data_IF_527557342224
#
_entry.id   IF_527557342224
#
_cell.length_a   1.000
_cell.length_b   1.000
_cell.length_c   1.000
_cell.angle_alpha   90.00
_cell.angle_beta   90.00
_cell.angle_gamma   90.00
#
_symmetry.space_group_name_H-M   'P 1'
#
loop_
_entity.id
_entity.type
_entity.pdbx_description
1 polymer ?
#
# COMPACT_ATOMS: atom_id res chain seq x y z
N UNK A 1 19.29 17.81 -10.19
CA UNK A 1 18.86 17.41 -11.44
C UNK A 1 17.60 16.20 -10.55
N UNK A 2 16.20 16.19 -10.61
CA UNK A 2 15.71 15.20 -9.98
C UNK A 2 15.59 14.38 -11.12
N UNK A 3 15.31 13.05 -10.40
CA UNK A 3 15.62 11.82 -11.05
C UNK A 3 13.83 11.55 -11.70
N UNK A 4 13.44 11.36 -12.39
CA UNK A 4 12.40 11.23 -13.60
C UNK A 4 12.29 9.99 -13.25
N UNK A 5 10.58 9.98 -13.54
CA UNK A 5 10.15 8.60 -13.87
C UNK A 5 9.74 8.14 -14.78
N UNK A 6 10.13 6.28 -14.87
CA UNK A 6 10.04 5.53 -16.01
C UNK A 6 8.90 5.44 -17.13
N UNK A 7 7.95 5.72 -15.85
CA UNK A 7 6.30 5.37 -16.59
C UNK A 7 5.84 6.73 -17.05
N UNK A 8 5.58 8.00 -16.11
CA UNK A 8 5.19 8.81 -16.06
C UNK A 8 5.92 10.45 -17.32
N UNK A 9 7.13 9.95 -16.90
CA UNK A 9 8.09 10.73 -17.26
C UNK A 9 8.17 12.20 -16.39
N UNK A 10 7.33 12.57 -15.50
CA UNK A 10 7.48 13.24 -14.33
C UNK A 10 8.78 13.42 -13.45
N UNK A 11 8.77 13.84 -12.57
CA UNK A 11 10.14 13.82 -11.63
C UNK A 11 9.40 12.95 -10.37
N UNK A 12 9.76 12.16 -9.95
CA UNK A 12 9.74 11.08 -8.83
C UNK A 12 10.00 12.12 -7.38
N UNK A 13 8.52 11.76 -6.68
CA UNK A 13 8.95 12.40 -5.51
C UNK A 13 8.78 11.43 -4.56
N UNK A 14 7.73 10.24 -4.51
CA UNK A 14 7.62 9.16 -3.32
C UNK A 14 8.53 8.25 -4.48
N UNK A 15 10.16 7.55 -3.99
CA UNK A 15 10.53 6.89 -5.06
C UNK A 15 11.02 5.62 -4.27
N UNK A 16 10.71 4.94 -5.92
CA UNK A 16 10.99 3.10 -5.38
C UNK A 16 11.85 2.53 -6.72
N UNK A 17 12.66 2.01 -6.02
CA UNK A 17 13.62 1.80 -7.40
C UNK A 17 13.76 -0.18 -6.83
N UNK A 18 13.18 -0.93 -8.14
CA UNK A 18 12.97 -2.37 -8.27
C UNK A 18 14.72 -3.04 -7.96
N UNK A 19 14.53 -4.22 -8.05
CA UNK A 19 16.30 -5.06 -7.66
C UNK A 19 16.46 -4.74 -9.26
N UNK A 20 15.62 -4.51 -10.22
CA UNK A 20 16.54 -4.12 -11.32
C UNK A 20 16.76 -2.82 -11.92
N UNK A 21 17.45 -1.61 -10.92
CA UNK A 21 17.55 -0.64 -10.97
C UNK A 21 16.97 0.48 -11.27
N UNK A 22 15.54 0.19 -12.37
CA UNK A 22 15.04 0.93 -13.01
C UNK A 22 13.80 1.45 -11.27
N UNK A 23 14.06 2.80 -11.32
CA UNK A 23 12.79 3.60 -10.60
C UNK A 23 11.61 4.44 -11.20
N UNK A 24 10.91 4.19 -9.59
CA UNK A 24 9.59 4.63 -10.25
C UNK A 24 9.52 5.69 -9.39
N UNK A 25 8.34 6.46 -9.54
CA UNK A 25 7.11 7.10 -8.75
C UNK A 25 6.33 6.07 -8.11
N UNK A 26 6.04 6.08 -6.90
CA UNK A 26 5.67 4.48 -6.27
C UNK A 26 4.26 4.31 -6.78
N UNK A 27 3.04 6.31 -6.73
CA UNK A 27 2.06 5.67 -7.68
C UNK A 27 1.58 5.08 -9.03
N UNK A 28 2.33 5.11 -9.74
CA UNK A 28 2.19 5.05 -10.97
C UNK A 28 2.64 3.44 -11.14
N UNK A 29 3.98 3.09 -10.55
CA UNK A 29 4.40 1.44 -10.18
C UNK A 29 3.25 0.29 -9.75
N UNK A 30 2.95 1.22 -8.49
CA UNK A 30 1.79 0.51 -7.74
C UNK A 30 0.48 0.47 -9.09
N UNK A 31 -0.45 1.15 -9.51
CA UNK A 31 -1.20 0.83 -10.71
C UNK A 31 -0.96 0.18 -11.52
N UNK A 32 0.42 -0.06 -12.75
CA UNK A 32 0.88 -0.94 -13.19
C UNK A 32 0.75 -2.23 -12.59
N UNK A 33 1.06 -2.46 -11.00
CA UNK A 33 1.89 -3.86 -11.17
C UNK A 33 -0.05 -4.19 -10.57
N UNK A 34 -0.87 -3.59 -10.14
CA UNK A 34 -2.53 -3.58 -9.75
C UNK A 34 -3.04 -3.86 -11.02
N UNK A 35 -3.11 -3.50 -12.13
CA UNK A 35 -3.05 -4.10 -13.41
C UNK A 35 -2.80 -5.29 -13.86
N UNK A 36 -1.59 -5.21 -13.89
CA UNK A 36 -0.91 -6.64 -13.86
C UNK A 36 -1.24 -7.84 -13.23
N UNK A 37 -1.72 -7.67 -12.39
CA UNK A 37 -2.12 -8.80 -11.08
C UNK A 37 -3.60 -9.05 -11.33
N UNK A 38 -4.14 -8.30 -12.16
CA UNK A 38 -5.67 -8.55 -12.35
C UNK A 38 -5.81 -9.81 -13.57
N UNK A 39 -4.36 -9.68 -14.23
CA UNK A 39 -4.36 -11.11 -15.62
C UNK A 39 -3.61 -11.67 -14.76
N UNK A 40 -2.30 -11.74 -13.79
CA UNK A 40 -1.40 -13.12 -13.02
C UNK A 40 -1.10 -12.54 -12.15
N UNK A 41 -2.12 -13.25 -11.30
CA UNK A 41 -1.68 -13.32 -9.87
C UNK A 41 -0.52 -13.99 -9.08
N UNK A 42 0.55 -14.80 -9.52
CA UNK A 42 1.63 -15.29 -9.69
C UNK A 42 3.05 -14.20 -9.49
N UNK A 43 3.10 -13.44 -10.40
CA UNK A 43 3.98 -12.94 -10.43
C UNK A 43 3.67 -11.21 -10.99
N UNK A 44 4.65 -10.58 -11.26
CA UNK A 44 4.43 -8.77 -11.88
C UNK A 44 5.47 -8.64 -13.01
N UNK A 45 5.84 -7.79 -13.61
CA UNK A 45 7.02 -7.61 -14.59
C UNK A 45 7.38 -6.07 -14.31
N UNK A 46 8.60 -6.08 -13.98
CA UNK A 46 9.12 -4.78 -14.40
C UNK A 46 8.72 -3.57 -15.60
N UNK A 47 7.82 -2.80 -15.49
CA UNK A 47 7.42 -2.00 -16.58
C UNK A 47 8.16 -1.36 -17.65
N UNK A 48 9.74 -1.29 -17.18
CA UNK A 48 10.42 -0.98 -17.83
C UNK A 48 11.16 -2.55 -18.78
N UNK A 49 12.02 -3.14 -17.65
CA UNK A 49 12.53 -4.03 -18.62
C UNK A 49 12.05 -5.22 -18.47
N UNK A 50 10.69 -5.25 -18.58
CA UNK A 50 9.96 -6.48 -18.14
C UNK A 50 10.39 -7.81 -17.32
N UNK A 51 11.80 -7.63 -16.29
CA UNK A 51 12.28 -8.75 -15.14
C UNK A 51 10.94 -9.00 -14.66
N UNK A 52 10.54 -10.15 -14.52
CA UNK A 52 9.59 -11.12 -13.63
C UNK A 52 10.38 -11.09 -11.95
N UNK A 53 9.37 -10.72 -11.04
CA UNK A 53 9.10 -10.79 -10.05
C UNK A 53 7.91 -11.89 -9.25
N UNK A 54 8.39 -12.86 -8.29
CA UNK A 54 7.69 -13.56 -7.69
C UNK A 54 6.87 -13.23 -6.48
N UNK A 55 7.51 -11.77 -5.80
CA UNK A 55 7.58 -11.18 -4.64
C UNK A 55 6.79 -10.01 -5.16
N UNK A 56 6.17 -9.40 -3.46
CA UNK A 56 5.26 -8.11 -3.79
C UNK A 56 6.14 -6.85 -3.47
N UNK A 57 5.99 -5.40 -4.27
CA UNK A 57 6.36 -4.54 -3.54
C UNK A 57 5.92 -3.89 -2.18
N UNK A 58 6.93 -3.44 -1.27
CA UNK A 58 6.29 -3.03 -0.02
C UNK A 58 5.11 -1.66 -0.24
N UNK A 59 4.03 -2.02 0.56
CA UNK A 59 2.78 -0.98 0.66
C UNK A 59 4.18 0.73 1.23
N UNK A 60 3.63 1.45 0.44
CA UNK A 60 4.05 3.02 0.81
C UNK A 60 2.64 4.37 0.74
N UNK A 61 2.67 5.11 2.08
CA UNK A 61 1.87 5.59 2.55
C UNK A 61 1.40 7.09 1.90
N UNK A 62 1.11 7.03 0.41
CA UNK A 62 0.81 7.79 -0.36
C UNK A 62 -0.62 7.75 -0.53
N UNK A 63 -1.20 9.41 -0.80
CA UNK A 63 -1.98 9.68 -1.60
C UNK A 63 -2.49 8.58 -2.67
N UNK A 64 -3.69 8.35 -2.56
CA UNK A 64 -4.26 7.11 -3.76
C UNK A 64 -4.27 5.37 -3.59
N UNK A 65 -3.11 5.55 -2.87
CA UNK A 65 -2.60 4.13 -2.77
C UNK A 65 -3.23 3.36 -1.56
N UNK A 66 -4.12 2.19 -1.72
CA UNK A 66 -4.71 1.78 -0.74
C UNK A 66 -3.64 0.24 -0.38
N UNK A 67 -3.99 -0.49 0.66
CA UNK A 67 -3.44 -1.86 1.15
C UNK A 67 -4.24 -3.07 0.44
N UNK A 68 -3.05 -3.36 -0.84
CA UNK A 68 -4.14 -4.55 -1.46
C UNK A 68 -3.19 -5.74 -1.19
N UNK A 69 -3.97 -7.17 -0.95
CA UNK A 69 -3.61 -8.01 -0.98
C UNK A 69 -2.52 -8.61 -2.37
N UNK A 70 -1.57 -9.38 -2.06
CA UNK A 70 -0.78 -9.84 -3.53
C UNK A 70 -0.55 -8.69 -4.35
N UNK A 71 -0.76 -7.30 -3.59
CA UNK A 71 0.16 -6.50 -4.72
C UNK A 71 0.88 -5.45 -3.93
N UNK A 72 0.67 -5.29 -2.71
CA UNK A 72 1.36 -4.02 -2.24
C UNK A 72 0.97 -4.19 -0.67
N UNK A 73 0.41 -5.28 -0.18
CA UNK A 73 0.17 -5.94 1.30
C UNK A 73 0.08 -7.36 1.67
N UNK A 74 0.29 -7.67 3.03
CA UNK A 74 -0.59 -9.08 2.90
C UNK A 74 0.25 -9.99 2.68
N UNK A 75 1.49 -10.29 2.99
CA UNK A 75 2.41 -11.47 2.30
C UNK A 75 3.55 -11.28 2.87
N UNK A 76 3.77 -12.82 3.28
CA UNK A 76 5.66 -12.62 3.69
C UNK A 76 6.49 -12.52 2.48
N UNK A 77 6.26 -12.54 1.08
CA UNK A 77 7.35 -12.18 0.22
C UNK A 77 6.75 -10.91 -0.74
N UNK A 78 7.94 -9.85 0.69
CA UNK A 78 7.78 -8.64 0.03
C UNK A 78 8.96 -8.62 -0.18
N UNK A 79 9.04 -7.64 -1.66
CA UNK A 79 10.55 -7.18 -1.91
C UNK A 79 11.14 -6.44 -0.60
N UNK A 80 12.68 -6.70 -0.20
CA UNK A 80 13.23 -6.58 0.71
C UNK A 80 14.19 -5.07 0.18
N UNK A 81 12.68 -4.04 -0.37
CA UNK A 81 13.37 -2.88 -0.72
C UNK A 81 13.80 -1.88 0.91
N UNK A 82 12.96 -1.89 1.71
CA UNK A 82 13.00 -1.16 3.07
C UNK A 82 13.59 -2.16 3.93
N UNK A 83 14.30 -1.68 5.37
CA UNK A 83 14.40 -2.26 6.29
C UNK A 83 13.95 -1.35 7.45
N UNK A 84 13.44 -2.45 8.65
CA UNK A 84 12.58 -2.46 9.68
C UNK A 84 13.55 -1.64 10.90
N UNK A 85 12.84 0.20 10.98
CA UNK A 85 13.29 0.47 12.05
C UNK A 85 13.83 -0.34 13.29
N UNK A 86 12.66 -1.10 13.81
CA UNK A 86 12.77 -1.88 14.52
C UNK A 86 14.08 -2.61 15.18
N UNK A 87 14.59 -2.26 16.53
CA UNK A 87 16.49 -2.96 16.33
C UNK A 87 15.89 -4.80 16.59
N UNK A 88 16.93 -5.39 15.91
CA UNK A 88 17.35 -6.68 15.48
C UNK A 88 16.17 -7.42 14.24
N UNK A 89 15.23 -6.45 13.75
CA UNK A 89 14.72 -6.88 12.93
C UNK A 89 15.35 -6.91 11.60
N UNK A 90 15.02 -8.10 11.07
CA UNK A 90 15.36 -8.61 9.54
C UNK A 90 14.53 -8.22 8.39
N UNK A 91 13.12 -7.94 8.70
CA UNK A 91 12.00 -8.71 7.91
C UNK A 91 11.81 -7.17 6.92
N UNK A 92 11.70 -7.26 5.91
CA UNK A 92 11.16 -6.12 4.68
C UNK A 92 10.06 -5.81 5.41
N UNK A 93 10.51 -3.95 5.21
CA UNK A 93 9.53 -2.60 5.39
C UNK A 93 8.64 -2.43 4.72
N UNK A 94 7.38 -2.11 4.99
CA UNK A 94 6.54 -0.97 4.66
C UNK A 94 7.04 0.31 4.55
N UNK A 95 6.82 1.79 3.92
CA UNK A 95 7.02 3.09 4.21
C UNK A 95 5.44 3.40 4.91
N UNK A 96 5.24 3.82 6.15
CA UNK A 96 3.88 4.60 6.67
C UNK A 96 4.17 5.36 7.02
N UNK A 97 3.72 6.47 7.18
CA UNK A 97 3.00 8.10 7.49
C UNK A 97 4.16 7.99 8.83
N UNK A 98 4.25 6.94 10.18
CA UNK A 98 4.88 6.75 11.26
C UNK A 98 6.28 5.91 11.18
N UNK A 99 6.52 5.66 9.57
CA UNK A 99 7.41 5.96 9.32
C UNK A 99 7.95 3.92 8.51
N UNK A 100 9.24 3.49 8.88
CA UNK A 100 9.68 2.22 7.90
C UNK A 100 9.35 1.06 9.04
N UNK A 101 8.22 0.36 8.96
CA UNK A 101 8.12 -0.89 9.79
C UNK A 101 7.36 -2.16 9.36
N UNK A 102 8.03 -3.12 10.11
CA UNK A 102 7.54 -4.45 9.19
C UNK A 102 6.18 -4.55 9.90
N UNK A 103 5.45 -5.44 9.07
CA UNK A 103 3.80 -5.75 9.74
C UNK A 103 3.79 -6.42 11.08
N UNK A 104 4.90 -7.16 11.86
CA UNK A 104 4.97 -7.36 12.94
C UNK A 104 5.29 -6.13 14.28
N UNK A 105 5.77 -5.14 13.47
CA UNK A 105 5.81 -3.91 13.95
C UNK A 105 4.51 -2.30 14.13
N UNK A 106 4.08 -2.76 12.81
CA UNK A 106 3.30 -1.46 12.58
C UNK A 106 1.72 -1.69 13.49
N UNK A 107 1.88 -0.95 13.81
CA UNK A 107 0.37 -0.89 14.62
C UNK A 107 -0.60 -0.13 13.68
N UNK A 108 -1.81 -0.50 13.21
CA UNK A 108 -2.61 0.27 12.34
C UNK A 108 -3.34 1.28 13.66
N UNK A 109 -3.36 2.37 12.99
CA UNK A 109 -4.55 3.45 14.13
C UNK A 109 -5.46 2.53 14.58
N UNK A 110 -5.86 3.42 15.47
CA UNK A 110 -7.05 2.92 15.82
C UNK A 110 -8.52 3.16 14.94
N UNK A 111 -9.48 2.21 14.34
CA UNK A 111 -10.30 2.33 13.78
C UNK A 111 -11.69 2.59 14.22
N UNK A 112 -12.37 3.75 14.59
CA UNK A 112 -13.37 4.33 15.35
C UNK A 112 -14.70 3.39 14.96
N UNK A 113 -15.36 3.20 15.80
CA UNK A 113 -16.72 2.43 15.81
C UNK A 113 -17.40 3.35 14.78
N UNK A 114 -18.24 3.08 14.06
CA UNK A 114 -19.55 3.88 13.73
C UNK A 114 -20.34 4.20 15.15
N UNK A 115 -20.94 5.68 15.50
CA UNK A 115 -21.53 5.93 16.69
C UNK A 115 -22.87 5.57 15.88
N UNK A 116 -23.31 5.65 15.06
CA UNK A 116 -24.96 5.77 14.74
C UNK A 116 -25.49 3.96 15.11
N UNK A 117 -26.97 3.77 15.75
CA UNK A 117 -27.62 2.95 15.41
C UNK A 117 -28.16 2.35 14.54
N UNK A 118 -28.41 0.65 13.84
CA UNK A 118 -28.85 0.53 12.87
C UNK A 118 -30.48 0.28 12.96
N UNK A 119 -31.14 0.22 11.83
CA UNK A 119 -32.52 0.57 11.92
C UNK A 119 -33.31 -0.51 13.21
N UNK A 120 -32.70 -1.73 13.00
CA UNK A 120 -33.36 -2.49 14.33
C UNK A 120 -32.99 -1.91 15.70
N UNK A 121 -32.40 -1.00 15.77
CA UNK A 121 -32.14 -0.28 17.23
C UNK A 121 -30.53 -0.67 17.98
N UNK A 122 -30.31 -1.54 16.86
CA UNK A 122 -28.65 -2.06 17.83
C UNK A 122 -27.56 -0.85 17.27
N UNK A 123 -26.37 -1.26 18.27
CA UNK A 123 -25.47 -0.50 17.50
C UNK A 123 -24.43 -0.43 16.59
N UNK A 124 -23.99 0.11 15.64
CA UNK A 124 -23.43 -0.07 14.55
C UNK A 124 -22.24 -0.69 14.72
N UNK A 125 -22.24 -2.03 13.86
CA UNK A 125 -20.93 -2.93 13.95
C UNK A 125 -19.40 -2.77 13.04
N UNK A 126 -19.93 -1.50 12.23
CA UNK A 126 -19.48 -0.93 11.29
C UNK A 126 -18.11 -0.02 11.83
N UNK A 127 -17.25 -0.01 10.55
CA UNK A 127 -16.28 0.90 11.22
C UNK A 127 -16.67 2.03 10.44
N UNK A 128 -16.22 3.69 11.40
CA UNK A 128 -16.41 4.86 10.44
C UNK A 128 -15.39 4.68 9.34
N UNK A 129 -15.43 5.85 8.28
CA UNK A 129 -14.45 6.18 7.14
C UNK A 129 -14.29 6.98 7.34
N UNK A 130 -14.79 8.04 8.28
CA UNK A 130 -14.57 9.50 8.19
C UNK A 130 -14.97 10.09 9.64
N UNK A 131 -14.39 9.96 10.43
CA UNK A 131 -14.81 10.68 11.75
C UNK A 131 -15.53 9.35 12.31
N UNK A 132 -16.98 9.73 12.06
CA UNK A 132 -18.34 9.08 13.32
C UNK A 132 -18.98 7.92 12.61
N UNK A 133 -19.22 8.32 11.21
CA UNK A 133 -20.01 7.41 10.13
C UNK A 133 -19.76 6.16 9.31
N UNK A 134 -20.09 4.82 9.24
CA UNK A 134 -19.82 4.40 8.60
C UNK A 134 -20.16 4.57 7.09
N UNK A 135 -20.58 3.59 5.96
CA UNK A 135 -20.58 3.80 4.58
C UNK A 135 -22.73 4.11 4.50
N UNK A 136 -22.49 3.26 5.30
CA UNK A 136 -24.51 3.18 5.48
C UNK A 136 -25.02 4.16 6.12
N UNK A 137 -24.16 4.72 7.21
CA UNK A 137 -24.90 5.75 7.93
C UNK A 137 -24.59 7.20 7.69
N UNK A 138 -23.49 7.09 6.64
CA UNK A 138 -23.34 8.47 6.58
C UNK A 138 -24.72 8.98 5.42
N UNK A 139 -25.03 10.27 5.76
CA UNK A 139 -26.18 10.67 5.20
C UNK A 139 -25.29 11.17 3.81
N UNK A 140 -26.05 10.82 2.88
CA UNK A 140 -25.51 11.39 1.23
C UNK A 140 -26.30 13.11 1.21
N UNK A 141 -25.92 13.98 1.23
CA UNK A 141 -26.13 15.32 1.11
C UNK A 141 -26.63 15.40 -0.89
#
# INVERSE_FOLDING_TARGET
MNETCLISKEPIEHKITLPCEHSFEYYYLFHEIKEQKNRHLAYFKCPYCRKIYYSLIPYMDVEGVEKISHVNYYSRNILPLFACKQADCQEPAHCYKTGLSCRKHYTDPPKNKCMERCKNGNPCRFYALDGNYCAKHRKVE
#
